data_IF_840333206123
#
_entry.id   IF_840333206123
#
_cell.length_a   1.000
_cell.length_b   1.000
_cell.length_c   1.000
_cell.angle_alpha   90.00
_cell.angle_beta   90.00
_cell.angle_gamma   90.00
#
_symmetry.space_group_name_H-M   'P 1'
#
loop_
_entity.id
_entity.type
_entity.pdbx_description
1 polymer ?
#
# COMPACT_ATOMS: atom_id res chain seq x y z
N UNK A 1 -16.47 -18.19 6.10
CA UNK A 1 -16.20 -17.94 7.92
C UNK A 1 -15.39 -19.45 7.94
N UNK A 2 -14.32 -19.95 8.33
CA UNK A 2 -13.47 -20.63 9.08
C UNK A 2 -13.84 -21.44 10.09
N UNK A 3 -14.55 -20.45 10.74
CA UNK A 3 -14.50 -20.93 12.59
C UNK A 3 -13.56 -20.54 13.10
N UNK A 4 -12.40 -20.08 12.62
CA UNK A 4 -10.73 -19.35 13.04
C UNK A 4 -10.68 -18.15 13.65
N UNK A 5 -11.32 -17.09 12.84
CA UNK A 5 -11.14 -16.14 12.93
C UNK A 5 -9.64 -15.81 12.27
N UNK A 6 -9.71 -16.63 11.16
CA UNK A 6 -8.20 -16.24 9.98
C UNK A 6 -8.71 -15.12 8.75
N UNK A 7 -7.77 -14.35 8.27
CA UNK A 7 -8.30 -13.52 7.62
C UNK A 7 -7.43 -14.55 5.99
N UNK A 8 -8.51 -14.17 5.05
CA UNK A 8 -8.58 -14.47 3.89
C UNK A 8 -8.83 -12.78 3.17
N UNK A 9 -7.53 -12.99 2.28
CA UNK A 9 -7.35 -11.57 1.52
C UNK A 9 -7.12 -11.82 0.15
N UNK A 10 -7.59 -11.40 -1.22
CA UNK A 10 -6.92 -11.86 -2.48
C UNK A 10 -7.77 -10.47 -3.30
N UNK A 11 -6.92 -11.29 -4.60
CA UNK A 11 -7.74 -9.95 -5.84
C UNK A 11 -6.68 -10.50 -7.05
N UNK A 12 -8.21 -10.03 -7.70
CA UNK A 12 -7.25 -10.43 -9.96
C UNK A 12 -6.32 -9.02 -9.83
N UNK A 13 -5.14 -9.76 -10.29
CA UNK A 13 -4.63 -8.44 -11.74
C UNK A 13 -4.69 -8.00 -12.89
N UNK A 14 -5.80 -7.66 -13.31
CA UNK A 14 -6.46 -7.73 -14.49
C UNK A 14 -5.45 -6.39 -15.67
N UNK A 15 -4.77 -6.58 -16.20
CA UNK A 15 -3.91 -6.32 -17.16
C UNK A 15 -3.19 -7.08 -18.43
N UNK A 16 -2.91 -6.02 -19.35
CA UNK A 16 -2.44 -6.56 -20.96
C UNK A 16 -1.39 -6.99 -20.63
N UNK A 17 -0.43 -6.68 -20.00
CA UNK A 17 0.94 -6.74 -20.56
C UNK A 17 1.27 -6.91 -18.88
N UNK A 18 2.62 -8.21 -19.13
CA UNK A 18 3.35 -8.49 -18.15
C UNK A 18 4.43 -7.65 -17.32
N UNK A 19 4.35 -7.56 -15.98
CA UNK A 19 5.59 -6.63 -15.86
C UNK A 19 7.06 -7.42 -15.25
N UNK A 20 6.52 -8.64 -15.41
CA UNK A 20 7.84 -9.77 -14.57
C UNK A 20 7.82 -9.34 -13.25
N UNK A 21 6.67 -9.43 -12.97
CA UNK A 21 6.06 -9.61 -11.31
C UNK A 21 6.45 -11.15 -10.76
N UNK A 22 6.10 -11.39 -9.70
CA UNK A 22 6.68 -12.43 -8.91
C UNK A 22 6.20 -11.83 -7.42
N UNK A 23 6.34 -13.71 -6.60
CA UNK A 23 6.39 -13.25 -5.05
C UNK A 23 7.55 -12.48 -4.71
N UNK A 24 7.80 -11.22 -3.88
CA UNK A 24 8.56 -10.89 -3.43
C UNK A 24 8.06 -11.04 -1.74
N UNK A 25 9.25 -11.39 -1.23
CA UNK A 25 9.34 -11.36 0.65
C UNK A 25 10.30 -10.09 1.04
N UNK A 26 9.94 -9.33 1.64
CA UNK A 26 10.73 -8.54 2.44
C UNK A 26 10.94 -9.11 3.65
N UNK A 27 12.21 -9.51 4.01
CA UNK A 27 12.44 -9.70 5.81
C UNK A 27 12.36 -8.78 6.56
N UNK A 28 12.33 -9.19 7.95
CA UNK A 28 12.18 -7.89 9.11
C UNK A 28 13.91 -7.50 9.09
N UNK A 29 14.93 -7.99 8.36
CA UNK A 29 16.33 -6.75 8.40
C UNK A 29 16.18 -6.43 7.03
N UNK A 30 15.05 -6.27 6.00
CA UNK A 30 15.21 -5.46 5.08
C UNK A 30 15.55 -4.05 5.43
N UNK A 31 16.20 -3.31 4.44
CA UNK A 31 16.35 -1.99 4.90
C UNK A 31 15.52 -1.35 4.01
N UNK A 32 14.47 -0.62 4.72
CA UNK A 32 13.45 0.01 3.90
C UNK A 32 14.40 1.25 4.12
N UNK A 33 14.51 2.25 2.77
CA UNK A 33 14.93 3.57 2.50
C UNK A 33 13.70 4.00 1.78
N UNK A 34 12.70 5.22 3.07
CA UNK A 34 11.41 5.52 2.35
C UNK A 34 11.54 6.73 1.09
N UNK A 35 11.26 6.75 0.29
CA UNK A 35 11.19 8.03 -0.74
C UNK A 35 11.77 9.56 0.23
N UNK A 36 10.25 9.46 1.10
CA UNK A 36 10.29 10.60 2.24
C UNK A 36 10.17 10.61 3.91
N UNK A 37 9.73 10.57 4.43
CA UNK A 37 9.74 10.69 6.01
C UNK A 37 9.23 9.58 6.76
N UNK A 38 8.50 8.84 5.52
CA UNK A 38 7.64 7.71 6.36
C UNK A 38 8.52 6.26 7.67
N UNK A 39 7.97 5.99 8.80
CA UNK A 39 8.51 5.06 9.46
C UNK A 39 9.30 3.64 9.05
N UNK A 40 9.72 2.88 9.40
CA UNK A 40 9.58 0.92 9.34
C UNK A 40 9.88 0.74 10.89
N UNK A 41 8.98 -0.06 10.84
CA UNK A 41 8.50 -1.02 12.68
C UNK A 41 9.26 -2.52 11.87
N UNK A 42 9.62 -2.96 10.43
CA UNK A 42 10.25 -3.60 10.47
C UNK A 42 9.81 -5.06 10.57
N UNK A 43 8.01 -4.83 10.09
CA UNK A 43 7.18 -6.47 9.98
C UNK A 43 7.78 -6.62 8.57
N UNK A 44 7.94 -8.61 8.75
CA UNK A 44 7.95 -8.75 7.82
C UNK A 44 7.00 -8.70 6.40
N UNK A 45 7.36 -8.90 5.02
CA UNK A 45 6.23 -8.63 4.44
C UNK A 45 6.41 -9.94 3.07
N UNK A 46 5.48 -10.32 2.60
CA UNK A 46 5.55 -11.26 1.36
C UNK A 46 4.30 -10.52 0.53
N UNK A 47 3.96 -10.54 -0.68
CA UNK A 47 2.99 -10.16 -1.35
C UNK A 47 3.63 -10.50 -3.08
N UNK A 48 2.64 -9.72 -3.85
CA UNK A 48 2.97 -10.23 -5.31
C UNK A 48 3.67 -8.85 -5.86
N UNK A 49 4.67 -8.55 -6.59
CA UNK A 49 5.24 -7.76 -7.03
C UNK A 49 6.51 -7.52 -7.89
N UNK A 50 7.25 -6.27 -7.76
CA UNK A 50 8.64 -5.94 -8.73
C UNK A 50 9.21 -5.86 -8.05
N UNK A 51 11.24 -5.85 -8.24
CA UNK A 51 11.97 -5.18 -7.61
C UNK A 51 12.52 -3.81 -8.72
N UNK A 52 13.03 -2.74 -8.24
CA UNK A 52 13.24 -1.87 -9.29
C UNK A 52 13.87 -1.07 -8.13
N UNK A 53 15.34 -0.87 -8.13
CA UNK A 53 16.00 -0.59 -7.34
C UNK A 53 16.27 -0.36 -6.24
N UNK A 54 16.04 -1.94 -5.68
CA UNK A 54 16.16 -2.24 -4.21
C UNK A 54 15.07 -2.22 -4.02
N UNK A 55 14.23 -1.62 -4.03
CA UNK A 55 12.50 -1.27 -3.80
C UNK A 55 11.61 -2.50 -3.82
N UNK A 56 10.95 -3.17 -2.83
CA UNK A 56 9.75 -3.67 -3.23
C UNK A 56 8.49 -2.98 -3.68
N UNK A 57 7.71 -3.21 -4.67
CA UNK A 57 6.94 -2.47 -5.69
C UNK A 57 5.92 -3.45 -5.26
N UNK A 58 4.96 -3.22 -4.42
CA UNK A 58 4.00 -4.77 -4.50
C UNK A 58 2.59 -4.29 -5.09
N UNK A 59 2.20 -4.91 -5.88
CA UNK A 59 1.09 -4.74 -6.40
C UNK A 59 0.02 -4.89 -4.89
N UNK A 60 0.15 -6.52 -4.20
CA UNK A 60 -0.67 -6.69 -3.61
C UNK A 60 0.28 -7.18 -2.25
N UNK A 61 0.25 -6.94 -0.84
CA UNK A 61 1.21 -7.84 0.26
C UNK A 61 0.12 -7.92 1.33
N UNK A 62 1.01 -8.61 2.53
CA UNK A 62 0.43 -9.03 3.64
C UNK A 62 1.87 -9.09 4.81
N UNK A 63 1.59 -8.81 5.84
CA UNK A 63 2.70 -8.94 7.16
C UNK A 63 2.16 -10.04 8.05
N UNK A 64 3.14 -10.63 8.82
CA UNK A 64 2.94 -11.22 10.07
C UNK A 64 2.10 -11.42 10.75
N UNK A 65 0.82 -9.77 10.84
CA UNK A 65 0.07 -9.68 12.02
C UNK A 65 -1.30 -10.06 11.21
N UNK A 66 -1.29 -10.22 10.37
CA UNK A 66 -2.46 -10.94 9.36
C UNK A 66 -3.26 -9.53 8.79
N UNK A 67 -2.31 -8.56 8.39
CA UNK A 67 -3.07 -6.91 7.47
C UNK A 67 -2.42 -6.89 6.56
N UNK A 68 -3.13 -7.14 5.21
CA UNK A 68 -2.76 -7.36 3.92
C UNK A 68 -3.73 -6.20 2.79
N UNK A 69 -3.02 -5.18 2.55
CA UNK A 69 -3.30 -4.63 0.70
C UNK A 69 -3.09 -4.96 -0.18
N UNK A 70 -3.80 -4.31 -1.13
CA UNK A 70 -3.62 -4.29 -2.95
C UNK A 70 -4.10 -3.17 -3.13
N UNK A 71 -3.46 -2.59 -3.97
CA UNK A 71 -3.61 -1.41 -5.22
C UNK A 71 -4.32 -1.61 -6.39
N UNK A 72 -5.36 -1.51 -6.81
CA UNK A 72 -6.20 -1.21 -7.74
C UNK A 72 -6.11 0.03 -8.66
N UNK A 73 -6.38 -0.53 -9.99
CA UNK A 73 -6.38 0.57 -10.73
C UNK A 73 -7.69 1.19 -10.60
N UNK A 74 -7.19 2.92 -10.63
CA UNK A 74 -7.87 3.91 -10.46
C UNK A 74 -7.77 4.96 -11.27
N UNK A 75 -7.50 5.17 -12.90
CA UNK A 75 -6.59 5.89 -13.50
C UNK A 75 -7.58 7.28 -13.83
N UNK A 76 -9.33 7.22 -13.48
CA UNK A 76 -10.21 8.22 -13.75
C UNK A 76 -10.03 9.43 -12.61
N UNK A 77 -9.75 8.76 -11.49
CA UNK A 77 -10.13 9.32 -10.44
C UNK A 77 -9.07 10.03 -9.43
N UNK A 78 -8.42 9.10 -9.64
CA UNK A 78 -7.26 8.86 -8.97
C UNK A 78 -6.18 10.57 -9.50
N UNK A 79 -5.90 10.87 -8.35
CA UNK A 79 -5.11 12.17 -7.59
C UNK A 79 -4.22 12.41 -6.37
N UNK A 80 -2.90 12.38 -6.75
CA UNK A 80 -1.89 12.39 -5.32
C UNK A 80 -1.74 13.75 -4.98
N UNK A 81 -0.88 14.01 -4.13
CA UNK A 81 -0.44 15.37 -4.60
C UNK A 81 0.96 15.24 -5.29
N UNK A 82 1.17 16.60 -5.68
CA UNK A 82 2.30 16.24 -6.76
C UNK A 82 3.77 16.28 -5.72
N UNK A 83 3.88 17.56 -4.78
CA UNK A 83 4.76 17.29 -3.93
C UNK A 83 4.51 16.87 -2.26
N UNK A 84 5.74 16.90 -1.21
CA UNK A 84 5.21 16.50 -0.22
C UNK A 84 5.19 17.74 0.66
N UNK A 85 4.22 17.55 1.40
CA UNK A 85 3.19 18.67 2.63
C UNK A 85 3.96 18.62 3.61
N UNK A 86 4.11 19.70 4.14
CA UNK A 86 5.06 19.98 5.35
C UNK A 86 4.36 19.43 7.01
N UNK A 87 4.85 18.94 7.68
CA UNK A 87 3.80 18.33 8.93
C UNK A 87 3.14 17.34 9.33
N UNK A 88 3.04 16.07 7.41
CA UNK A 88 2.45 15.12 7.78
C UNK A 88 3.57 13.78 7.43
N UNK A 89 2.95 12.79 7.46
CA UNK A 89 3.73 11.78 6.75
C UNK A 89 3.62 11.33 5.35
N UNK A 90 4.66 11.17 4.58
CA UNK A 90 4.20 11.59 3.08
C UNK A 90 4.95 10.10 2.63
N UNK A 91 3.95 10.01 1.69
CA UNK A 91 4.61 8.33 1.49
C UNK A 91 4.47 7.98 -0.48
N UNK A 92 5.89 8.05 -1.04
CA UNK A 92 5.39 7.93 -2.23
C UNK A 92 4.21 6.40 -2.95
N UNK A 93 3.19 6.76 -3.45
CA UNK A 93 2.01 6.10 -4.07
C UNK A 93 2.57 4.69 -4.49
N UNK A 94 4.18 4.49 -4.95
CA UNK A 94 4.53 3.05 -5.30
C UNK A 94 5.17 1.90 -3.67
N UNK A 95 4.77 3.09 -2.33
CA UNK A 95 5.36 2.75 -1.73
C UNK A 95 4.58 2.08 -0.63
N UNK A 96 3.09 3.04 -1.03
CA UNK A 96 1.91 2.86 0.12
C UNK A 96 2.03 1.37 0.56
N UNK A 97 1.82 0.11 -0.61
CA UNK A 97 1.69 -1.01 -0.01
C UNK A 97 2.90 -1.67 1.07
N UNK A 98 4.17 -1.16 0.45
CA UNK A 98 4.75 -1.42 1.72
C UNK A 98 4.82 -1.23 3.19
N UNK A 99 4.29 0.41 2.73
CA UNK A 99 4.65 1.00 4.28
C UNK A 99 3.49 0.68 5.13
N UNK A 100 2.40 0.06 4.80
CA UNK A 100 0.91 -0.04 5.55
C UNK A 100 1.38 -1.42 6.28
N UNK A 101 1.89 -2.54 5.01
CA UNK A 101 2.20 -3.74 6.00
C UNK A 101 3.64 -3.97 6.62
N UNK A 102 4.42 -2.56 6.15
CA UNK A 102 5.61 -2.39 7.69
C UNK A 102 5.56 -2.03 9.10
N UNK A 103 4.13 -1.55 8.42
CA UNK A 103 3.95 -0.19 9.74
C UNK A 103 2.84 -0.68 10.94
N UNK A 104 1.82 -1.35 10.08
CA UNK A 104 0.69 -1.91 11.02
C UNK A 104 0.39 -3.15 11.32
N UNK A 105 -0.54 -2.98 12.12
CA UNK A 105 -0.93 -4.25 12.52
C UNK A 105 -2.73 -5.11 12.51
N UNK A 106 -3.06 -3.57 12.26
CA UNK A 106 -4.58 -3.66 12.45
C UNK A 106 -4.95 -2.97 11.38
N UNK A 107 -6.47 -2.75 10.60
CA UNK A 107 -6.93 -1.44 9.98
C UNK A 107 -7.19 -0.47 10.88
N UNK A 108 -7.45 -0.69 12.30
CA UNK A 108 -7.71 0.92 12.90
C UNK A 108 -6.87 1.86 12.75
N UNK A 109 -5.43 1.16 13.21
CA UNK A 109 -4.01 1.46 13.31
C UNK A 109 -3.47 2.29 12.14
N UNK A 110 -3.75 1.98 10.76
CA UNK A 110 -3.58 2.15 9.60
C UNK A 110 -5.06 3.28 9.63
N UNK A 111 -6.18 3.22 9.50
CA UNK A 111 -7.37 4.27 9.42
C UNK A 111 -6.70 5.72 9.84
N UNK A 112 -6.29 5.78 11.51
CA UNK A 112 -5.32 6.53 12.60
C UNK A 112 -4.67 7.39 12.14
N UNK A 113 -3.80 6.41 11.47
CA UNK A 113 -2.36 6.85 10.21
C UNK A 113 -2.46 7.68 9.64
N UNK A 114 -3.53 7.59 8.66
CA UNK A 114 -4.06 8.07 7.52
C UNK A 114 -4.70 9.34 7.60
N UNK A 115 -4.91 9.61 8.88
CA UNK A 115 -5.71 11.57 9.21
C UNK A 115 -4.36 12.22 9.01
N UNK A 116 -3.29 11.67 9.05
CA UNK A 116 -1.91 12.73 9.08
C UNK A 116 -1.18 12.33 7.98
N UNK A 117 -1.37 11.25 6.78
CA UNK A 117 -0.72 11.03 5.60
C UNK A 117 -0.82 11.67 4.46
N UNK A 118 -0.06 12.07 3.75
CA UNK A 118 0.02 12.64 2.29
C UNK A 118 0.97 11.36 1.51
N UNK A 119 -0.06 10.98 0.19
CA UNK A 119 0.41 10.15 -0.41
C UNK A 119 1.08 10.81 -1.82
N UNK A 120 1.79 10.85 -2.35
CA UNK A 120 2.66 11.83 -3.38
C UNK A 120 3.05 10.99 -4.68
N UNK A 121 2.41 11.53 -5.68
CA UNK A 121 2.80 11.16 -6.88
C UNK A 121 3.95 11.27 -7.16
N UNK A 122 4.73 10.36 -6.64
CA UNK A 122 6.33 10.29 -7.45
C UNK A 122 6.93 9.41 -7.71
N UNK A 123 7.26 9.05 -9.42
CA UNK A 123 7.97 7.96 -9.73
C UNK A 123 9.09 7.67 -8.85
N UNK A 124 9.14 6.32 -9.01
CA UNK A 124 10.44 5.76 -8.69
C UNK A 124 11.74 5.95 -9.37
N UNK A 125 11.60 5.84 -11.04
CA UNK A 125 13.05 6.57 -11.90
C UNK A 125 11.63 6.85 -13.13
N UNK A 126 12.38 7.98 -14.16
CA UNK A 126 11.72 8.31 -15.23
C UNK A 126 11.72 6.59 -16.34
N UNK A 127 11.62 5.92 -15.76
CA UNK A 127 11.09 4.38 -16.60
C UNK A 127 9.81 4.71 -16.11
N UNK A 128 9.42 4.10 -14.90
CA UNK A 128 8.03 3.73 -14.41
C UNK A 128 7.78 4.78 -14.18
N UNK A 129 6.46 5.63 -14.71
CA UNK A 129 5.68 5.87 -14.22
C UNK A 129 4.55 6.16 -13.20
N UNK A 130 4.02 6.59 -12.58
CA UNK A 130 3.29 6.95 -11.58
C UNK A 130 1.68 5.71 -11.71
N UNK A 131 1.65 5.06 -11.30
CA UNK A 131 0.43 4.18 -11.18
C UNK A 131 -0.47 4.80 -10.54
N UNK A 132 -1.79 5.20 -10.98
CA UNK A 132 -2.58 5.61 -10.34
C UNK A 132 -3.79 4.45 -10.02
N UNK A 133 -3.64 4.50 -8.51
CA UNK A 133 -4.05 2.98 -8.06
C UNK A 133 -5.04 4.02 -6.69
N UNK A 134 -6.16 3.16 -5.75
CA UNK A 134 -6.79 2.76 -5.12
C UNK A 134 -6.12 1.87 -3.99
N UNK A 135 -6.39 1.66 -3.31
CA UNK A 135 -6.49 0.60 -2.24
C UNK A 135 -7.48 0.27 -1.48
N UNK A 136 -7.62 -1.21 -1.06
CA UNK A 136 -8.10 -2.30 -0.04
C UNK A 136 -7.43 -2.35 0.88
N UNK A 137 -7.52 -2.69 2.16
CA UNK A 137 -6.58 -2.76 3.06
C UNK A 137 -7.31 -3.34 4.26
N UNK A 138 -7.03 -4.95 4.73
CA UNK A 138 -8.14 -5.57 5.28
C UNK A 138 -6.78 -6.68 6.16
N UNK A 139 -8.19 -6.74 7.67
CA UNK A 139 -7.17 -7.50 8.70
C UNK A 139 -8.09 -8.54 9.00
N UNK A 140 -8.07 -8.99 9.93
CA UNK A 140 -9.05 -10.31 10.46
C UNK A 140 -10.78 -10.31 11.05
N UNK A 141 -10.89 -8.20 11.51
CA UNK A 141 -11.99 -8.17 12.06
C UNK A 141 -12.73 -6.89 10.66
N UNK A 142 -12.42 -6.22 9.98
CA UNK A 142 -12.81 -5.40 8.79
C UNK A 142 -11.92 -4.83 7.46
N UNK A 143 -11.97 -4.08 6.62
CA UNK A 143 -11.76 -3.75 5.57
C UNK A 143 -12.06 -2.65 4.91
N UNK A 144 -10.98 -1.54 5.09
CA UNK A 144 -11.33 -0.11 4.01
C UNK A 144 -10.65 0.24 3.01
N UNK A 145 -11.38 1.03 2.01
CA UNK A 145 -11.36 1.61 1.03
C UNK A 145 -10.34 3.00 1.22
N UNK A 146 -9.10 3.04 0.55
CA UNK A 146 -8.32 4.48 0.54
C UNK A 146 -8.52 4.67 -0.89
N UNK A 147 -9.10 5.92 -1.37
CA UNK A 147 -9.24 7.12 -2.31
C UNK A 147 -8.48 8.07 -2.11
N UNK A 148 -7.70 8.51 -3.25
CA UNK A 148 -6.92 10.22 -3.91
C UNK A 148 -7.54 10.62 -4.71
N UNK A 149 -8.87 11.62 -4.42
CA UNK A 149 -9.39 12.26 -5.62
C UNK A 149 -9.25 13.70 -5.78
N UNK A 150 -9.52 14.44 -6.21
CA UNK A 150 -9.40 15.88 -6.50
C UNK A 150 -9.48 16.54 -5.23
N UNK A 151 -10.59 16.41 -4.58
CA UNK A 151 -10.39 16.99 -3.01
C UNK A 151 -10.23 16.15 -1.92
N UNK A 152 -9.05 15.42 -2.12
CA UNK A 152 -8.26 14.88 -1.00
C UNK A 152 -8.38 13.15 -0.90
N UNK A 153 -7.87 12.86 0.14
CA UNK A 153 -7.61 11.38 0.56
C UNK A 153 -9.01 11.37 1.13
N UNK A 154 -9.45 10.08 0.92
CA UNK A 154 -10.91 9.50 1.86
C UNK A 154 -10.51 8.17 2.11
N UNK A 155 -11.01 7.91 3.21
CA UNK A 155 -10.59 6.52 3.90
C UNK A 155 -12.38 5.70 3.91
N UNK A 156 -12.81 5.04 3.44
CA UNK A 156 -14.28 4.49 3.39
C UNK A 156 -14.00 3.06 4.44
N UNK A 157 -14.80 2.40 5.41
CA UNK A 157 -15.62 1.63 5.89
C UNK A 157 -15.78 0.90 4.80
N UNK A 158 -15.39 -0.63 4.26
CA UNK A 158 -16.17 -1.30 3.26
C UNK A 158 -17.07 -2.51 4.16
N UNK A 159 -17.74 -2.12 4.36
CA UNK A 159 -19.09 -3.67 4.98
C UNK A 159 -19.72 -4.52 4.37
N UNK A 160 -18.57 -5.06 3.32
CA UNK A 160 -19.02 -6.37 2.46
C UNK A 160 -18.91 -7.44 3.18
#
# INVERSE_FOLDING_TARGET
DDGQNNMYFGRNLDWSEDYGEKIVFAPHDYHYAPAFNAEDKNHPVIGIGIIVEDTPLYFDCMNDAGLAVAGLNFAKYCKYATEAVNFTTNVAAYEFPLWVTRNFTSVDDVQEALKNVTIVGKPINDRFPVATLHWIIADNTRSIVVECTEDGMHVYDDDV
#
